data_IF_912870369824
#
_entry.id   IF_912870369824
#
_cell.length_a   1.000
_cell.length_b   1.000
_cell.length_c   1.000
_cell.angle_alpha   90.00
_cell.angle_beta   90.00
_cell.angle_gamma   90.00
#
_symmetry.space_group_name_H-M   'P 1'
#
loop_
_entity.id
_entity.type
_entity.pdbx_description
1 polymer ?
#
# COMPACT_ATOMS: atom_id res chain seq x y z
N UNK A 1 -4.27 -12.59 4.57
CA UNK A 1 -4.72 -12.34 3.48
C UNK A 1 -4.71 -11.05 2.75
N UNK A 2 -3.96 -10.97 1.34
CA UNK A 2 -4.10 -9.72 0.59
C UNK A 2 -5.01 -8.95 0.68
N UNK A 3 -6.01 -9.80 0.51
CA UNK A 3 -7.56 -8.66 0.21
C UNK A 3 -7.49 -7.50 1.64
N UNK A 4 -7.61 -8.19 2.37
CA UNK A 4 -7.92 -7.08 3.94
C UNK A 4 -6.60 -6.32 4.41
N UNK A 5 -5.88 -6.58 3.63
CA UNK A 5 -4.50 -5.26 3.44
C UNK A 5 -4.94 -4.32 2.58
N UNK A 6 -5.56 -4.94 1.49
CA UNK A 6 -6.18 -3.40 0.61
C UNK A 6 -7.10 -2.35 1.87
N UNK A 7 -7.77 -2.70 2.34
CA UNK A 7 -8.79 -2.07 3.03
C UNK A 7 -8.05 -0.68 3.28
N UNK A 8 -6.75 -0.53 3.34
CA UNK A 8 -6.44 0.80 3.94
C UNK A 8 -6.42 1.94 3.06
N UNK A 9 -7.22 1.53 1.95
CA UNK A 9 -7.74 2.43 0.48
C UNK A 9 -8.89 3.18 0.99
N UNK A 10 -10.30 2.38 1.25
CA UNK A 10 -10.96 2.98 2.44
C UNK A 10 -10.85 3.70 3.62
N UNK A 11 -9.95 3.27 4.53
CA UNK A 11 -9.80 4.00 5.34
C UNK A 11 -8.74 4.78 5.40
N UNK A 12 -7.89 5.74 4.29
CA UNK A 12 -7.24 6.46 4.18
C UNK A 12 -8.34 7.67 3.25
N UNK A 13 -9.21 7.17 2.51
CA UNK A 13 -10.26 8.36 2.40
C UNK A 13 -11.30 8.50 3.24
N UNK A 14 -11.35 7.47 4.53
CA UNK A 14 -12.69 8.20 5.30
C UNK A 14 -11.22 9.49 6.17
N UNK A 15 -10.35 8.55 6.70
CA UNK A 15 -9.26 9.42 7.45
C UNK A 15 -8.96 10.83 6.47
N UNK A 16 -8.88 10.86 5.06
CA UNK A 16 -8.38 12.28 4.63
C UNK A 16 -10.08 12.96 4.87
N UNK A 17 -11.14 12.38 4.73
CA UNK A 17 -12.37 13.27 4.57
C UNK A 17 -12.37 13.89 5.79
N UNK A 18 -12.16 13.34 7.08
CA UNK A 18 -12.46 13.61 8.30
C UNK A 18 -11.41 14.96 8.70
N UNK A 19 -9.74 14.58 8.46
CA UNK A 19 -8.60 15.20 8.72
C UNK A 19 -8.99 16.08 7.75
N UNK A 20 -8.77 15.98 6.44
CA UNK A 20 -8.20 17.38 5.59
C UNK A 20 -9.73 17.64 4.60
N UNK A 21 -11.32 17.50 5.25
CA UNK A 21 -12.21 17.75 4.87
C UNK A 21 -12.62 17.32 3.35
N UNK A 22 -11.61 16.59 2.57
CA UNK A 22 -11.68 15.96 1.28
C UNK A 22 -12.85 15.37 1.26
N UNK A 23 -13.56 16.20 0.21
CA UNK A 23 -14.86 15.36 0.03
C UNK A 23 -14.49 13.98 -1.69
N UNK A 24 -14.71 13.08 -1.47
CA UNK A 24 -14.72 12.05 -2.42
C UNK A 24 -16.19 12.51 -4.04
N UNK A 25 -15.96 12.34 -5.27
CA UNK A 25 -17.30 12.76 -5.55
C UNK A 25 -17.44 10.91 -5.44
N UNK A 26 -19.13 11.26 -6.23
CA UNK A 26 -19.82 9.86 -6.30
C UNK A 26 -19.02 8.78 -7.17
N UNK A 27 -18.64 9.36 -8.48
CA UNK A 27 -17.50 8.71 -8.80
C UNK A 27 -16.58 8.12 -8.60
N UNK A 28 -15.89 8.49 -7.20
CA UNK A 28 -14.46 8.36 -6.80
C UNK A 28 -15.09 7.18 -6.47
N UNK A 29 -16.11 6.98 -5.46
CA UNK A 29 -16.59 5.95 -4.50
C UNK A 29 -16.66 4.63 -5.11
N UNK A 30 -17.58 5.17 -6.37
CA UNK A 30 -18.07 3.94 -7.33
C UNK A 30 -16.84 3.32 -7.81
N UNK A 31 -15.82 4.61 -8.29
CA UNK A 31 -14.63 3.64 -8.46
C UNK A 31 -13.93 2.59 -7.71
N UNK A 32 -13.56 3.07 -6.52
CA UNK A 32 -12.95 2.51 -5.46
C UNK A 32 -13.89 1.25 -5.34
N UNK A 33 -15.55 1.10 -5.00
CA UNK A 33 -16.23 0.05 -5.09
C UNK A 33 -15.76 -1.32 -6.38
N UNK A 34 -15.68 -0.44 -7.69
CA UNK A 34 -15.72 -1.53 -8.51
C UNK A 34 -14.33 -1.70 -8.80
N UNK A 35 -12.85 -0.83 -8.08
CA UNK A 35 -11.76 -1.79 -8.15
C UNK A 35 -11.77 -2.82 -6.84
N UNK A 36 -12.52 -2.50 -5.64
CA UNK A 36 -12.63 -3.78 -5.06
C UNK A 36 -13.16 -4.92 -5.63
N UNK A 37 -14.26 -4.71 -6.10
CA UNK A 37 -15.05 -6.03 -6.53
C UNK A 37 -13.90 -6.93 -7.53
N UNK A 38 -13.11 -5.78 -8.52
CA UNK A 38 -11.89 -6.95 -9.39
C UNK A 38 -11.25 -7.26 -8.68
N UNK A 39 -10.72 -6.94 -7.58
CA UNK A 39 -9.61 -7.11 -6.27
C UNK A 39 -10.45 -8.69 -6.36
N UNK A 40 -11.47 -8.64 -5.22
CA UNK A 40 -12.04 -10.03 -4.43
C UNK A 40 -12.00 -10.90 -5.62
N UNK A 41 -12.42 -10.43 -7.22
CA UNK A 41 -12.75 -11.64 -8.02
C UNK A 41 -11.03 -11.94 -8.53
N UNK A 42 -9.96 -11.09 -8.41
CA UNK A 42 -8.39 -11.65 -8.87
C UNK A 42 -8.19 -12.66 -7.89
N UNK A 43 -8.38 -11.92 -6.29
CA UNK A 43 -7.51 -12.65 -5.36
C UNK A 43 -8.21 -13.67 -4.58
N UNK A 44 -9.92 -13.82 -4.72
CA UNK A 44 -10.42 -14.86 -4.11
C UNK A 44 -11.31 -14.44 -2.86
N UNK A 45 -12.31 -14.90 -2.39
CA UNK A 45 -12.61 -14.77 -0.83
C UNK A 45 -11.12 -15.08 -0.17
N UNK A 46 -11.44 -14.56 1.05
CA UNK A 46 -10.24 -14.93 2.50
C UNK A 46 -10.90 -16.01 3.17
N UNK A 47 -9.88 -16.83 3.08
CA UNK A 47 -10.23 -18.00 3.67
C UNK A 47 -10.29 -17.20 5.79
N UNK A 48 -11.13 -17.22 6.18
CA UNK A 48 -11.83 -16.31 7.80
C UNK A 48 -11.35 -17.26 8.99
N UNK A 49 -11.65 -18.65 9.03
CA UNK A 49 -12.08 -19.77 9.42
C UNK A 49 -11.18 -19.78 10.68
N UNK A 50 -11.57 -19.88 11.77
CA UNK A 50 -10.74 -19.81 13.18
C UNK A 50 -9.79 -18.67 13.43
N UNK A 51 -9.78 -17.25 12.56
CA UNK A 51 -8.47 -16.69 12.75
C UNK A 51 -9.49 -15.09 13.28
N UNK A 52 -10.04 -15.06 13.84
CA UNK A 52 -10.27 -13.93 14.05
C UNK A 52 -9.53 -12.88 14.43
N UNK A 53 -8.91 -12.76 15.34
CA UNK A 53 -7.44 -12.03 16.14
C UNK A 53 -6.90 -11.55 14.63
N UNK A 54 -6.34 -12.78 14.06
CA UNK A 54 -5.60 -11.98 13.44
C UNK A 54 -5.90 -10.93 11.98
N UNK A 55 -7.48 -11.21 11.42
CA UNK A 55 -8.18 -10.64 10.82
C UNK A 55 -8.60 -9.19 11.67
N UNK A 56 -8.70 -8.90 12.72
CA UNK A 56 -8.67 -7.88 13.68
C UNK A 56 -7.54 -7.05 13.57
N UNK A 57 -6.05 -7.78 13.88
CA UNK A 57 -4.98 -7.13 13.82
C UNK A 57 -4.42 -6.64 12.68
N UNK A 58 -5.20 -7.57 11.27
CA UNK A 58 -4.45 -7.22 10.14
C UNK A 58 -5.89 -5.65 9.52
N UNK A 59 -6.60 -5.85 10.19
CA UNK A 59 -7.54 -4.41 9.98
C UNK A 59 -7.02 -3.64 10.73
N UNK A 60 -6.51 -3.60 11.68
CA UNK A 60 -5.85 -2.35 12.54
C UNK A 60 -4.87 -1.82 12.24
N UNK A 61 -3.83 -2.93 11.91
CA UNK A 61 -2.64 -2.68 10.91
C UNK A 61 -2.67 -1.58 9.55
N UNK A 62 -3.85 -2.21 8.82
CA UNK A 62 -4.06 -1.31 7.66
C UNK A 62 -5.07 0.04 7.70
N UNK A 63 -5.60 0.30 9.18
CA UNK A 63 -6.04 1.67 9.39
C UNK A 63 -4.62 1.95 10.17
N UNK A 64 -3.51 1.88 10.69
CA UNK A 64 -3.13 2.44 11.03
C UNK A 64 -1.65 2.76 10.19
N UNK A 65 -1.77 1.96 9.09
CA UNK A 65 -0.89 2.05 7.86
C UNK A 65 -1.14 3.19 6.92
N UNK A 66 -2.64 3.44 6.85
CA UNK A 66 -3.42 4.43 6.09
C UNK A 66 -3.19 5.82 6.99
N UNK A 67 -3.56 5.40 8.87
CA UNK A 67 -3.03 7.25 9.28
C UNK A 67 -2.02 7.11 9.01
N UNK A 68 -0.83 6.67 9.10
CA UNK A 68 0.42 7.12 8.89
C UNK A 68 0.84 8.20 7.46
N UNK A 69 0.32 7.32 6.52
CA UNK A 69 -0.08 7.84 5.06
C UNK A 69 -0.49 9.14 4.74
N UNK A 70 -1.66 8.98 4.93
CA UNK A 70 -2.55 10.25 5.38
C UNK A 70 -1.40 11.21 6.00
N UNK A 71 -1.46 11.27 7.14
CA UNK A 71 -0.44 12.12 7.98
C UNK A 71 0.46 12.66 7.60
N UNK A 72 1.26 12.05 6.80
CA UNK A 72 2.27 12.52 5.90
C UNK A 72 2.04 13.27 5.14
N UNK A 73 0.77 13.21 4.63
CA UNK A 73 0.96 13.82 3.18
C UNK A 73 1.27 15.97 3.80
N UNK A 74 0.58 16.29 4.86
CA UNK A 74 1.03 17.60 5.10
C UNK A 74 2.73 18.17 4.96
N UNK A 75 3.12 17.19 5.29
CA UNK A 75 4.69 16.99 6.00
C UNK A 75 5.65 17.38 4.31
N UNK A 76 4.90 15.53 3.84
CA UNK A 76 5.47 15.86 2.60
C UNK A 76 5.18 17.02 1.34
N UNK A 77 4.27 17.73 1.57
CA UNK A 77 3.93 18.82 1.26
C UNK A 77 4.90 20.26 1.67
N UNK A 78 5.34 20.27 3.01
CA UNK A 78 6.15 21.03 3.46
C UNK A 78 7.57 20.98 2.85
N UNK A 79 8.14 19.65 3.33
CA UNK A 79 9.53 18.98 3.20
C UNK A 79 10.19 18.35 1.82
N UNK A 80 9.21 17.87 1.21
CA UNK A 80 9.18 17.07 0.12
C UNK A 80 9.32 15.69 0.46
N UNK A 81 8.34 15.04 -0.47
CA UNK A 81 8.73 13.19 -0.22
C UNK A 81 9.53 12.37 0.42
N UNK A 82 10.96 12.65 -0.34
CA UNK A 82 12.53 12.35 -0.45
C UNK A 82 12.42 12.48 1.20
N UNK A 83 12.09 13.63 1.71
CA UNK A 83 12.71 14.27 3.13
C UNK A 83 11.49 13.65 4.02
N UNK A 84 10.49 13.44 4.11
CA UNK A 84 9.58 12.22 5.23
C UNK A 84 10.04 10.90 4.64
N UNK A 85 10.65 10.43 3.91
CA UNK A 85 10.82 8.48 3.45
C UNK A 85 12.22 8.56 4.77
N UNK A 86 13.11 9.65 4.63
CA UNK A 86 14.27 9.65 4.99
C UNK A 86 13.95 9.50 6.46
N UNK A 87 13.31 10.87 6.99
CA UNK A 87 12.55 10.91 8.72
C UNK A 87 11.90 9.73 8.86
N UNK A 88 11.05 9.30 8.33
CA UNK A 88 10.23 7.42 8.44
C UNK A 88 11.03 6.32 9.27
N UNK A 89 11.79 6.14 7.69
CA UNK A 89 13.14 5.10 7.71
C UNK A 89 13.72 5.40 9.13
N UNK A 90 14.39 6.46 9.56
CA UNK A 90 15.15 6.85 10.42
C UNK A 90 14.40 6.64 11.96
N UNK A 91 13.15 6.67 12.32
CA UNK A 91 12.39 6.35 13.41
C UNK A 91 12.04 5.25 13.25
N UNK A 92 11.38 4.47 12.55
CA UNK A 92 10.85 3.39 12.56
C UNK A 92 11.79 2.23 12.27
N UNK A 93 13.40 2.56 11.77
CA UNK A 93 14.39 1.43 11.44
C UNK A 93 14.80 0.93 12.64
N UNK A 94 15.52 1.64 13.51
CA UNK A 94 15.01 1.29 15.12
C UNK A 94 14.44 0.79 16.01
N UNK A 95 12.87 1.01 15.77
CA UNK A 95 11.76 0.88 16.40
C UNK A 95 11.95 -0.51 16.01
N UNK A 96 11.84 -1.21 14.46
CA UNK A 96 11.67 -2.25 14.24
C UNK A 96 12.36 -3.46 14.76
N UNK A 97 14.04 -3.08 14.60
CA UNK A 97 15.26 -3.53 15.07
C UNK A 97 14.87 -4.02 16.50
N UNK A 98 14.43 -3.08 17.69
CA UNK A 98 13.87 -3.27 18.67
C UNK A 98 12.96 -4.33 19.08
N UNK A 99 11.56 -4.46 17.96
CA UNK A 99 10.90 -5.19 18.12
C UNK A 99 11.34 -6.45 17.61
N UNK A 100 12.06 -6.57 16.66
CA UNK A 100 12.52 -7.85 16.48
C UNK A 100 13.45 -8.58 17.61
N UNK A 101 14.62 -7.94 18.21
CA UNK A 101 15.28 -8.05 19.37
C UNK A 101 14.04 -8.94 20.46
N UNK A 102 13.25 -8.44 21.30
CA UNK A 102 11.98 -8.43 22.32
C UNK A 102 11.28 -9.68 21.49
N UNK A 103 10.61 -10.07 20.43
CA UNK A 103 10.13 -11.02 19.79
C UNK A 103 10.76 -12.24 18.83
N UNK A 104 11.67 -11.80 18.34
CA UNK A 104 12.05 -13.08 17.30
C UNK A 104 13.48 -13.87 18.04
N UNK A 105 13.84 -13.10 19.71
CA UNK A 105 15.16 -13.40 20.18
C UNK A 105 16.32 -14.07 19.52
N UNK A 106 16.16 -14.52 18.24
CA UNK A 106 17.45 -14.72 17.24
C UNK A 106 18.09 -13.58 16.22
N UNK A 107 17.69 -12.38 16.46
CA UNK A 107 18.29 -10.99 15.28
C UNK A 107 19.35 -10.96 14.91
N UNK A 108 20.45 -11.12 16.37
CA UNK A 108 21.81 -11.33 15.93
C UNK A 108 22.30 -11.93 15.50
N UNK A 109 21.97 -13.39 15.63
CA UNK A 109 22.30 -14.74 14.68
C UNK A 109 22.21 -14.25 13.14
N UNK A 110 20.85 -13.91 12.85
CA UNK A 110 20.26 -13.93 11.54
C UNK A 110 21.23 -12.84 10.78
N UNK A 111 21.75 -11.82 11.28
CA UNK A 111 22.12 -10.32 11.37
C UNK A 111 23.72 -11.23 11.06
N UNK A 112 24.47 -11.98 11.92
CA UNK A 112 25.96 -12.12 11.62
C UNK A 112 25.80 -13.51 10.61
N UNK A 113 24.88 -14.42 10.43
CA UNK A 113 24.89 -15.31 9.19
C UNK A 113 24.14 -15.33 7.64
N UNK A 114 24.07 -13.86 7.79
CA UNK A 114 23.82 -13.20 6.26
C UNK A 114 24.95 -13.13 5.53
N UNK A 115 25.08 -14.20 4.31
CA UNK A 115 25.38 -13.89 3.43
C UNK A 115 25.90 -12.71 2.70
N UNK A 116 26.81 -12.48 1.75
CA UNK A 116 27.10 -11.01 0.91
C UNK A 116 26.18 -10.66 0.10
N UNK A 117 25.23 -11.76 -0.45
CA UNK A 117 23.70 -11.59 -1.23
C UNK A 117 23.28 -11.16 -0.58
N UNK A 118 22.45 -11.29 0.46
CA UNK A 118 21.80 -10.79 1.13
C UNK A 118 22.14 -9.94 1.72
N UNK A 119 23.33 -8.87 2.21
CA UNK A 119 23.51 -7.51 2.55
C UNK A 119 23.64 -6.28 1.18
N UNK A 120 23.42 -7.43 -0.28
CA UNK A 120 23.97 -6.03 -1.53
C UNK A 120 22.25 -6.34 -1.51
N UNK A 121 20.88 -7.27 -1.04
CA UNK A 121 19.88 -7.00 -1.39
C UNK A 121 19.08 -5.74 -0.63
N UNK A 122 19.92 -6.04 1.13
CA UNK A 122 18.68 -5.13 1.73
C UNK A 122 19.70 -3.88 1.39
N UNK A 123 20.98 -3.82 1.10
CA UNK A 123 21.47 -2.54 0.58
C UNK A 123 20.61 -1.89 -0.54
N UNK A 124 20.46 -2.44 -1.50
CA UNK A 124 19.53 -2.42 -3.23
C UNK A 124 18.52 -1.83 -2.31
N UNK A 125 17.46 -2.49 -1.78
CA UNK A 125 16.33 -2.09 -1.45
C UNK A 125 16.11 -1.33 -0.48
N UNK A 126 16.68 -0.84 0.56
CA UNK A 126 16.96 0.39 1.81
C UNK A 126 17.65 1.53 1.02
N UNK A 127 18.41 1.60 0.08
CA UNK A 127 19.24 3.07 -0.75
C UNK A 127 18.43 3.03 -1.65
N UNK A 128 17.90 2.05 -2.35
CA UNK A 128 17.39 2.64 -4.00
C UNK A 128 16.18 2.21 -4.23
N UNK A 129 15.68 1.26 -3.67
CA UNK A 129 13.99 1.00 -3.86
C UNK A 129 13.09 1.64 -2.99
N UNK A 130 13.45 1.69 -1.73
CA UNK A 130 12.68 2.35 -0.74
C UNK A 130 12.71 3.60 -0.98
N UNK A 131 13.67 4.80 -0.85
CA UNK A 131 13.75 5.96 -1.42
C UNK A 131 12.87 6.40 -2.62
N UNK A 132 13.42 5.72 -3.41
CA UNK A 132 12.39 5.83 -4.97
C UNK A 132 10.95 5.85 -4.94
N UNK A 133 10.58 4.24 -4.63
CA UNK A 133 9.18 4.03 -4.02
C UNK A 133 8.65 4.53 -3.09
N UNK A 134 8.90 5.23 -2.31
CA UNK A 134 8.00 6.12 -0.72
C UNK A 134 8.51 7.41 -1.24
N UNK A 135 9.72 7.94 -1.38
CA UNK A 135 10.02 9.05 -2.19
C UNK A 135 8.80 9.98 -2.95
N UNK A 136 8.71 8.38 -4.11
CA UNK A 136 8.07 9.25 -5.35
C UNK A 136 6.04 9.06 -4.83
N UNK A 137 6.41 8.37 -3.93
CA UNK A 137 4.81 8.41 -3.69
C UNK A 137 3.99 9.43 -2.24
N UNK A 138 5.23 9.64 -1.54
CA UNK A 138 5.21 10.80 -0.61
C UNK A 138 4.90 12.12 -1.34
N UNK A 139 5.70 12.40 -2.14
CA UNK A 139 5.39 13.35 -3.10
C UNK A 139 4.09 13.89 -4.07
N UNK A 140 4.01 12.47 -4.51
CA UNK A 140 2.50 12.45 -5.09
C UNK A 140 1.17 12.93 -4.30
N UNK A 141 1.73 12.18 -3.15
CA UNK A 141 0.41 12.17 -2.17
C UNK A 141 0.13 13.73 -1.52
N UNK A 142 1.85 14.54 -1.17
CA UNK A 142 1.78 15.44 -0.88
C UNK A 142 0.80 17.02 -2.15
N UNK A 143 0.93 16.22 -3.42
CA UNK A 143 0.22 17.20 -4.24
C UNK A 143 -1.44 17.22 -4.83
N UNK A 144 -1.62 16.12 -4.70
CA UNK A 144 -3.17 15.34 -4.93
C UNK A 144 -3.73 14.64 -3.62
N UNK A 145 -5.11 15.16 -4.13
CA UNK A 145 -6.00 14.47 -3.12
C UNK A 145 -5.83 12.87 -2.50
N UNK A 146 -6.29 12.77 -1.00
CA UNK A 146 -6.03 11.37 -0.82
C UNK A 146 -6.51 10.37 -1.76
N UNK A 147 -8.09 10.60 -1.87
CA UNK A 147 -9.22 9.70 -2.71
C UNK A 147 -8.79 9.43 -4.27
N UNK A 148 -7.89 10.24 -4.61
CA UNK A 148 -7.46 9.78 -5.81
C UNK A 148 -6.36 8.96 -5.94
N UNK A 149 -5.61 9.17 -4.95
CA UNK A 149 -3.86 8.47 -4.93
C UNK A 149 -4.14 7.26 -4.06
N UNK A 150 -4.83 7.13 -3.07
CA UNK A 150 -4.55 5.64 -1.84
C UNK A 150 -5.32 4.62 -3.63
N UNK A 151 -6.17 5.02 -3.80
CA UNK A 151 -6.59 4.11 -5.13
C UNK A 151 -5.82 3.12 -5.91
N UNK A 152 -4.81 4.10 -6.12
CA UNK A 152 -4.17 3.45 -6.96
C UNK A 152 -2.79 2.46 -6.77
N UNK A 153 -3.12 1.78 -5.04
CA UNK A 153 -2.16 1.20 -4.84
C UNK A 153 -3.10 -0.41 -4.59
N UNK A 154 -4.07 -0.40 -5.21
CA UNK A 154 -5.10 -1.76 -5.75
C UNK A 154 -4.78 -1.84 -7.21
N UNK A 155 -3.60 -1.21 -7.55
CA UNK A 155 -2.40 -1.99 -8.81
C UNK A 155 -1.69 -3.21 -8.45
N UNK A 156 -1.23 -3.11 -7.31
CA UNK A 156 -0.35 -3.74 -6.51
C UNK A 156 -0.37 -5.27 -6.82
N UNK A 157 -1.63 -5.73 -6.55
CA UNK A 157 -1.87 -6.98 -7.34
C UNK A 157 -1.81 -7.47 -8.24
N UNK A 158 -1.85 -6.40 -9.32
CA UNK A 158 -1.91 -6.70 -10.71
C UNK A 158 -0.45 -6.43 -11.36
N UNK A 159 0.60 -5.51 -10.52
CA UNK A 159 2.32 -5.80 -11.03
C UNK A 159 2.55 -6.60 -10.86
N UNK A 160 2.03 -7.11 -10.10
CA UNK A 160 2.84 -8.57 -8.90
C UNK A 160 2.73 -9.77 -9.55
N UNK A 161 1.29 -10.15 -9.84
CA UNK A 161 0.75 -11.11 -10.62
C UNK A 161 1.42 -10.81 -12.48
N UNK A 162 1.61 -9.81 -12.80
CA UNK A 162 2.25 -9.25 -14.04
C UNK A 162 3.42 -9.53 -14.35
N UNK A 163 4.24 -9.15 -13.21
CA UNK A 163 6.04 -10.39 -12.91
C UNK A 163 6.15 -11.36 -13.16
N UNK A 164 4.87 -12.02 -12.17
CA UNK A 164 4.95 -13.82 -11.81
C UNK A 164 5.03 -14.48 -13.58
N UNK A 165 3.79 -13.71 -14.17
CA UNK A 165 3.46 -14.13 -15.76
C UNK A 165 4.55 -14.16 -16.62
N UNK A 166 5.46 -12.25 -16.72
CA UNK A 166 6.75 -12.08 -17.50
C UNK A 166 8.15 -13.09 -17.25
N UNK A 167 8.37 -12.94 -16.03
CA UNK A 167 9.46 -13.44 -15.20
C UNK A 167 9.51 -14.76 -15.23
N UNK A 168 8.19 -15.60 -14.20
CA UNK A 168 8.61 -16.68 -13.98
C UNK A 168 7.60 -17.85 -14.91
N UNK A 169 6.95 -17.08 -16.21
CA UNK A 169 6.05 -17.95 -16.95
C UNK A 169 4.73 -18.68 -16.19
N UNK A 170 4.42 -17.74 -15.25
CA UNK A 170 3.07 -18.47 -14.79
C UNK A 170 2.06 -18.05 -15.60
N UNK A 171 0.83 -18.97 -15.85
CA UNK A 171 -0.14 -19.23 -16.90
C UNK A 171 -1.53 -18.71 -15.92
N UNK A 172 -1.71 -16.73 -16.97
CA UNK A 172 -2.69 -16.23 -15.91
C UNK A 172 -3.75 -17.08 -15.93
N UNK A 173 -4.92 -17.09 -15.24
CA UNK A 173 -5.89 -17.41 -15.00
C UNK A 173 -7.07 -16.55 -15.31
N UNK A 174 -8.05 -16.82 -15.81
CA UNK A 174 -9.08 -16.04 -16.34
C UNK A 174 -9.67 -15.19 -15.58
N UNK A 175 -9.46 -15.36 -14.10
CA UNK A 175 -9.70 -14.18 -12.94
C UNK A 175 -8.61 -13.71 -12.83
N UNK A 176 -7.68 -13.71 -13.53
CA UNK A 176 -6.56 -12.36 -13.59
C UNK A 176 -6.88 -11.24 -14.22
N UNK A 177 -7.28 -12.01 -15.55
CA UNK A 177 -7.90 -11.15 -16.78
C UNK A 177 -9.12 -10.21 -16.73
N UNK A 178 -9.88 -10.91 -15.94
CA UNK A 178 -11.19 -10.32 -15.36
C UNK A 178 -11.05 -9.41 -14.48
N UNK A 179 -10.63 -9.78 -13.37
CA UNK A 179 -10.43 -9.15 -12.19
C UNK A 179 -9.27 -7.81 -12.32
N UNK A 180 -8.46 -7.88 -13.33
CA UNK A 180 -7.52 -7.14 -13.50
C UNK A 180 -8.17 -5.85 -14.20
N UNK A 181 -8.96 -6.15 -15.19
CA UNK A 181 -9.70 -5.12 -16.31
C UNK A 181 -10.41 -4.39 -15.41
N UNK A 182 -11.41 -4.55 -14.27
CA UNK A 182 -12.10 -4.60 -13.81
C UNK A 182 -11.65 -3.21 -12.53
N UNK A 183 -10.35 -3.97 -11.83
CA UNK A 183 -9.24 -3.02 -11.10
C UNK A 183 -9.26 -1.67 -11.97
N UNK A 184 -8.90 -1.82 -13.26
CA UNK A 184 -7.94 -1.11 -13.96
C UNK A 184 -9.27 0.00 -14.67
N UNK A 185 -10.00 -0.17 -14.78
CA UNK A 185 -11.64 0.50 -14.93
C UNK A 185 -11.81 1.12 -14.14
N UNK A 186 -11.84 0.39 -12.52
CA UNK A 186 -12.46 1.73 -11.39
C UNK A 186 -11.45 2.40 -11.42
N UNK A 187 -10.01 2.54 -10.96
CA UNK A 187 -8.94 3.64 -10.92
C UNK A 187 -9.45 4.30 -12.20
N UNK A 188 -9.17 3.86 -13.51
CA UNK A 188 -9.54 4.72 -14.84
C UNK A 188 -10.58 5.39 -14.30
N UNK A 189 -11.35 5.41 -13.81
CA UNK A 189 -12.91 6.38 -13.35
C UNK A 189 -12.95 7.14 -12.35
N UNK A 190 -11.90 6.95 -11.48
CA UNK A 190 -11.56 7.97 -10.22
C UNK A 190 -10.22 8.69 -10.74
N UNK A 191 -9.38 8.77 -11.74
CA UNK A 191 -8.34 9.65 -11.91
C UNK A 191 -8.82 10.35 -12.85
N UNK A 192 -9.51 10.02 -13.58
CA UNK A 192 -10.51 10.82 -14.62
C UNK A 192 -11.22 11.89 -14.12
N UNK A 193 -11.69 11.31 -12.87
CA UNK A 193 -13.07 12.23 -12.17
C UNK A 193 -12.24 13.66 -12.00
N UNK A 194 -13.70 14.66 -13.20
CA UNK A 194 -13.50 15.88 -12.47
C UNK A 194 -13.31 16.13 -10.67
N UNK A 195 -12.82 17.48 -10.49
CA UNK A 195 -12.88 17.49 -9.18
C UNK A 195 -14.54 17.84 -8.71
N UNK A 196 -15.19 17.68 -7.41
CA UNK A 196 -16.59 18.10 -6.90
C UNK A 196 -16.24 19.41 -6.81
N UNK A 197 -17.71 19.96 -8.14
CA UNK A 197 -18.01 21.30 -8.04
C UNK A 197 -18.19 21.66 -6.42
N UNK A 198 -18.05 23.08 -6.05
CA UNK A 198 -18.01 23.26 -4.61
C UNK A 198 -19.61 24.27 -4.70
#
# INVERSE_FOLDING_TARGET
>A
SILLVHTEVPFGVIIAYFLFKERPGIKNILGIVIAFVGLFILLGAPNLEGKLIGVLLLLLGAFFWSLGMVMAKPLSKKIGGFAVTAWVSLFCGPMLLLGSFIFDGNTINYFLSADSKGWLIVAYLSLIMQPLAYGTWYHVMGRNPVHKVMPVMLLLPLTGLSTAIFLLGEEPTKQVFVGGAIILFGIGMILFSKPPTK
#
